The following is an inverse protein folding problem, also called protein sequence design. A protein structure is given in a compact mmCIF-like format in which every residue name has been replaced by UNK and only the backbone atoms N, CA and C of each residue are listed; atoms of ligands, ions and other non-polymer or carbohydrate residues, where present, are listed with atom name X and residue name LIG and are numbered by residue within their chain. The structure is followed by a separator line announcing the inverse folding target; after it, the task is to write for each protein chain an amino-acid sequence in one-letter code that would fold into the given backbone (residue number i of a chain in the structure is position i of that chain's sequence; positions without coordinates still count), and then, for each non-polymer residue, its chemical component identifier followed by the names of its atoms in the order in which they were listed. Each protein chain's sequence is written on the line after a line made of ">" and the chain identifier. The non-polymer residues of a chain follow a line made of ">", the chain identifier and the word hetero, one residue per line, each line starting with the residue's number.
data_IF_452224077809
#
_entry.id   IF_452224077809
#
_cell.length_a   1.000
_cell.length_b   1.000
_cell.length_c   1.000
_cell.angle_alpha   90.00
_cell.angle_beta   90.00
_cell.angle_gamma   90.00
#
_symmetry.space_group_name_H-M   'P 1'
#
loop_
_entity.id
_entity.type
_entity.pdbx_description
1 polymer ?
#
# COMPACT_ATOMS: atom_id res chain seq x y z
N UNK A 1 13.41 -16.43 12.64
CA UNK A 1 12.71 -17.33 13.49
C UNK A 1 11.79 -18.26 13.33
N UNK A 2 10.14 -17.72 13.18
CA UNK A 2 9.13 -18.13 12.97
C UNK A 2 9.39 -18.92 11.74
N UNK A 3 9.72 -18.96 10.38
CA UNK A 3 10.24 -19.77 9.46
C UNK A 3 11.47 -20.98 9.60
N UNK A 4 12.57 -20.30 10.54
CA UNK A 4 13.44 -21.59 10.67
C UNK A 4 12.86 -21.83 12.01
N UNK A 5 12.55 -22.04 12.75
CA UNK A 5 11.57 -23.09 13.53
C UNK A 5 10.63 -24.06 12.13
N UNK A 6 10.20 -23.55 11.40
CA UNK A 6 9.40 -24.80 10.59
C UNK A 6 10.28 -25.53 9.45
N UNK A 7 12.26 -24.82 9.40
CA UNK A 7 12.40 -25.74 8.05
C UNK A 7 12.12 -25.12 6.98
N UNK A 8 11.78 -23.74 7.02
CA UNK A 8 11.25 -22.87 5.78
C UNK A 8 12.33 -22.18 5.19
N UNK A 9 13.26 -21.82 4.40
CA UNK A 9 13.84 -21.38 3.66
C UNK A 9 14.64 -22.07 2.65
N UNK A 10 16.34 -20.95 2.05
CA UNK A 10 16.93 -21.40 1.18
C UNK A 10 17.91 -22.42 2.15
N UNK A 11 18.07 -23.97 1.08
CA UNK A 11 18.81 -24.62 1.33
C UNK A 11 20.05 -24.19 0.81
N UNK A 12 21.37 -24.62 1.92
CA UNK A 12 22.57 -24.10 1.86
C UNK A 12 23.43 -25.09 2.20
N UNK A 13 22.57 -26.17 2.68
CA UNK A 13 23.14 -27.52 3.17
C UNK A 13 23.37 -28.18 4.00
N UNK A 14 23.78 -27.12 4.73
CA UNK A 14 24.15 -27.30 6.95
C UNK A 14 22.97 -26.42 6.97
N UNK A 15 22.12 -25.98 6.63
CA UNK A 15 20.94 -25.43 7.01
C UNK A 15 19.83 -24.22 6.04
N UNK A 16 18.74 -24.38 6.29
CA UNK A 16 17.70 -23.30 5.48
C UNK A 16 18.09 -21.98 5.85
N UNK A 17 18.22 -20.97 5.19
CA UNK A 17 17.79 -19.34 5.57
C UNK A 17 16.60 -18.88 4.89
N UNK A 18 16.19 -18.47 6.12
CA UNK A 18 14.85 -17.73 5.72
C UNK A 18 15.36 -15.96 4.68
N UNK A 19 14.68 -16.30 3.95
CA UNK A 19 14.57 -15.16 3.22
C UNK A 19 13.46 -14.12 3.12
N UNK A 20 13.39 -13.22 3.93
CA UNK A 20 12.93 -12.06 4.00
C UNK A 20 12.45 -10.65 3.59
N UNK A 21 12.07 -10.40 2.66
CA UNK A 21 11.97 -8.74 2.52
C UNK A 21 11.66 -8.23 2.97
N UNK A 22 11.49 -6.89 3.62
CA UNK A 22 11.01 -5.99 4.50
C UNK A 22 10.95 -4.47 3.89
N UNK A 23 10.02 -3.84 3.99
CA UNK A 23 9.62 -2.52 3.80
C UNK A 23 9.25 -1.87 5.01
N UNK A 24 9.54 0.01 5.53
CA UNK A 24 9.07 0.52 6.76
C UNK A 24 8.20 1.13 6.41
N UNK A 25 6.90 1.60 6.92
CA UNK A 25 6.36 2.81 6.59
C UNK A 25 6.41 3.98 7.77
N UNK A 26 7.02 5.02 7.07
CA UNK A 26 7.04 6.16 8.13
C UNK A 26 5.54 6.96 8.92
N UNK A 27 4.72 6.27 9.62
CA UNK A 27 3.50 6.73 10.67
C UNK A 27 3.54 7.19 11.79
N UNK A 28 5.06 7.67 12.48
CA UNK A 28 5.53 8.09 13.81
C UNK A 28 4.43 9.36 14.12
N UNK A 29 3.91 10.40 13.59
CA UNK A 29 3.11 11.29 13.50
C UNK A 29 1.94 10.91 13.78
N UNK A 30 1.58 9.51 13.66
CA UNK A 30 -0.12 9.28 13.76
C UNK A 30 -0.47 8.37 15.03
N UNK A 31 -1.22 8.63 15.89
CA UNK A 31 -1.39 7.72 17.09
C UNK A 31 -0.01 7.91 18.91
N UNK A 32 0.68 6.91 18.37
CA UNK A 32 1.89 6.95 19.53
C UNK A 32 2.66 6.87 18.64
N UNK A 33 3.95 7.83 18.53
CA UNK A 33 5.92 7.55 18.29
C UNK A 33 6.36 6.54 18.93
N UNK A 34 5.61 5.93 20.28
CA UNK A 34 6.73 5.23 21.40
C UNK A 34 6.23 3.46 20.58
N UNK A 35 5.60 3.45 19.73
CA UNK A 35 4.45 2.43 19.66
C UNK A 35 5.26 1.88 18.39
N UNK A 36 5.74 0.60 18.35
CA UNK A 36 6.99 -0.10 17.11
C UNK A 36 6.47 -1.28 16.75
N UNK A 37 6.33 -1.64 15.10
CA UNK A 37 6.59 -3.32 15.31
C UNK A 37 7.60 -3.93 15.84
N UNK A 38 7.31 -4.89 16.36
CA UNK A 38 8.07 -5.69 16.93
C UNK A 38 8.56 -7.13 16.71
N UNK A 39 9.39 -7.66 17.07
CA UNK A 39 9.57 -9.33 16.61
C UNK A 39 8.26 -10.16 16.91
N UNK A 40 8.18 -10.08 18.55
CA UNK A 40 7.08 -10.82 18.89
C UNK A 40 5.98 -10.47 17.98
N UNK A 41 5.43 -9.10 17.80
CA UNK A 41 4.18 -8.67 16.87
C UNK A 41 4.36 -9.41 15.21
N UNK A 42 5.29 -9.44 14.67
CA UNK A 42 5.82 -10.13 13.92
C UNK A 42 5.51 -11.63 14.00
N UNK A 43 6.25 -12.13 14.61
CA UNK A 43 5.94 -14.08 14.64
C UNK A 43 4.37 -13.86 15.20
N UNK A 44 3.58 -13.30 16.06
CA UNK A 44 2.81 -13.91 16.33
C UNK A 44 1.44 -12.86 15.22
N UNK A 45 2.23 -12.37 14.14
CA UNK A 45 0.80 -12.29 12.58
C UNK A 45 1.56 -13.68 11.91
N UNK A 46 2.17 -14.26 11.64
CA UNK A 46 2.88 -14.99 11.56
C UNK A 46 1.87 -16.22 11.93
N UNK A 47 1.51 -16.75 12.90
CA UNK A 47 1.22 -18.00 13.81
C UNK A 47 -0.73 -17.23 13.43
N UNK A 48 -0.82 -16.11 12.91
CA UNK A 48 -2.37 -16.03 12.98
C UNK A 48 -2.50 -15.80 11.51
N UNK A 49 -1.92 -15.95 10.64
CA UNK A 49 -1.70 -16.44 9.17
C UNK A 49 -2.62 -17.33 8.66
N UNK A 50 -4.11 -17.07 7.75
CA UNK A 50 -5.06 -17.92 7.51
C UNK A 50 -5.40 -17.76 6.05
N UNK A 51 -6.33 -18.70 5.94
CA UNK A 51 -6.78 -19.02 4.68
C UNK A 51 -7.87 -17.72 4.52
N UNK A 52 -8.69 -16.86 5.51
CA UNK A 52 -9.25 -16.43 5.52
C UNK A 52 -9.49 -14.92 4.38
N UNK A 53 -10.39 -14.25 4.11
CA UNK A 53 -9.97 -12.58 3.58
C UNK A 53 -9.39 -11.59 4.69
N UNK A 54 -8.07 -11.33 4.50
CA UNK A 54 -7.41 -10.09 5.54
C UNK A 54 -8.63 -9.02 5.84
N UNK A 55 -8.10 -8.41 7.17
CA UNK A 55 -9.04 -7.47 7.64
C UNK A 55 -8.52 -6.31 6.70
N UNK A 56 -9.15 -5.16 6.32
CA UNK A 56 -8.99 -3.86 5.42
C UNK A 56 -8.99 -2.89 7.19
N UNK A 57 -8.65 -1.71 6.42
CA UNK A 57 -8.69 -0.13 6.79
C UNK A 57 -7.78 -0.48 8.27
N UNK A 58 -7.89 0.17 9.39
CA UNK A 58 -6.88 0.27 10.53
C UNK A 58 -6.32 -0.86 10.79
N UNK A 59 -5.70 -1.51 10.18
CA UNK A 59 -5.17 -3.15 11.07
C UNK A 59 -3.41 -2.68 10.30
N UNK A 60 -2.67 -3.68 10.99
CA UNK A 60 -1.26 -4.24 10.41
C UNK A 60 -0.94 -2.55 9.82
N UNK A 61 -0.23 -3.03 8.97
CA UNK A 61 0.54 -1.67 8.63
C UNK A 61 -0.11 -0.75 7.50
N UNK A 62 -1.22 -0.90 8.36
CA UNK A 62 -2.54 0.25 7.89
C UNK A 62 -3.04 1.12 8.73
N UNK A 63 -2.71 0.63 10.09
CA UNK A 63 -3.15 1.36 11.27
C UNK A 63 -2.47 2.95 11.46
N UNK A 64 -1.19 3.00 11.07
CA UNK A 64 -0.93 4.64 11.23
C UNK A 64 -0.68 5.05 9.55
N UNK A 65 -1.84 4.56 8.68
CA UNK A 65 -1.62 4.92 7.32
C UNK A 65 -2.58 6.66 7.18
N UNK A 66 -1.83 7.13 6.44
CA UNK A 66 -2.97 8.78 6.14
C UNK A 66 -2.04 9.25 4.83
N UNK A 67 -3.13 9.80 4.25
CA UNK A 67 -2.98 10.55 2.73
C UNK A 67 -3.34 12.25 2.61
N UNK A 68 -2.96 12.74 1.17
CA UNK A 68 -3.27 14.29 1.15
C UNK A 68 -2.46 15.34 2.36
N UNK A 69 -1.31 14.89 2.58
CA UNK A 69 -0.64 15.26 3.42
C UNK A 69 0.27 16.47 3.06
N UNK A 70 0.10 16.91 1.90
CA UNK A 70 0.89 18.20 0.89
C UNK A 70 1.25 19.40 2.54
N UNK A 71 -0.27 19.97 2.82
CA UNK A 71 -0.41 20.90 3.78
C UNK A 71 -0.46 20.34 5.07
N UNK A 72 0.56 19.19 5.57
CA UNK A 72 0.88 18.68 6.57
C UNK A 72 -0.20 17.88 6.96
N UNK A 73 0.28 17.01 8.69
CA UNK A 73 -0.86 16.32 8.86
C UNK A 73 -2.52 16.90 9.43
N UNK A 74 -2.45 18.28 9.72
CA UNK A 74 -3.58 18.67 9.90
C UNK A 74 -4.82 18.23 9.19
N UNK A 75 -4.52 18.90 7.53
CA UNK A 75 -5.19 18.48 6.88
C UNK A 75 -5.38 17.28 5.85
N UNK A 76 -4.41 16.17 6.41
CA UNK A 76 -4.62 14.60 5.90
C UNK A 76 -5.77 13.98 6.35
N UNK A 77 -5.89 13.03 5.69
CA UNK A 77 -7.22 11.97 5.74
C UNK A 77 -6.60 10.70 6.56
N UNK A 78 -7.30 10.30 7.27
CA UNK A 78 -6.80 8.72 7.61
C UNK A 78 -7.37 7.58 6.79
N UNK A 79 -5.88 6.88 5.87
CA UNK A 79 -5.88 5.63 5.09
C UNK A 79 -5.63 4.20 5.86
N UNK A 80 -5.21 3.41 4.88
CA UNK A 80 -5.49 1.72 5.77
C UNK A 80 -4.92 0.97 4.67
N UNK A 81 -4.82 -0.39 5.41
CA UNK A 81 -4.51 -1.44 4.11
C UNK A 81 -5.95 -1.85 3.67
N UNK A 82 -5.24 -2.21 2.38
CA UNK A 82 -6.72 -2.81 1.52
C UNK A 82 -5.90 -3.94 0.98
N UNK A 83 -7.28 -4.63 -0.12
CA UNK A 83 -6.90 -6.01 -1.15
C UNK A 83 -7.76 -6.02 -2.03
N UNK A 84 -7.43 -6.62 -3.08
CA UNK A 84 -8.31 -6.74 -4.06
C UNK A 84 -7.99 -7.99 -4.69
N UNK A 85 -8.77 -8.71 -5.30
CA UNK A 85 -8.30 -10.04 -6.20
C UNK A 85 -9.07 -10.22 -7.38
N UNK A 86 -8.32 -10.50 -8.86
CA UNK A 86 -8.81 -10.86 -9.84
C UNK A 86 -8.56 -12.34 -10.46
N UNK A 87 -9.34 -12.83 -11.24
CA UNK A 87 -9.10 -14.01 -11.75
C UNK A 87 -9.44 -14.20 -13.38
N UNK A 88 -8.87 -14.36 -14.09
CA UNK A 88 -9.01 -14.97 -15.55
C UNK A 88 -8.65 -15.97 -15.80
N UNK A 89 -9.77 -16.92 -16.19
CA UNK A 89 -9.05 -18.14 -16.81
C UNK A 89 -8.83 -19.37 -15.30
N UNK A 90 -8.05 -19.68 -15.88
CA UNK A 90 -6.95 -20.42 -14.31
C UNK A 90 -6.03 -19.56 -13.62
N UNK A 91 -5.77 -18.11 -14.44
CA UNK A 91 -4.71 -17.18 -13.86
C UNK A 91 -5.33 -16.83 -12.45
N UNK A 92 -5.36 -16.14 -11.59
CA UNK A 92 -5.52 -15.82 -10.61
C UNK A 92 -4.23 -14.23 -10.31
N UNK A 93 -4.30 -13.33 -9.44
CA UNK A 93 -3.86 -12.12 -9.22
C UNK A 93 -4.58 -11.52 -8.46
N UNK A 94 -3.89 -11.33 -6.84
CA UNK A 94 -4.26 -10.27 -5.91
C UNK A 94 -3.10 -9.78 -5.62
N UNK A 95 -3.75 -8.27 -4.91
CA UNK A 95 -2.99 -6.83 -4.70
C UNK A 95 -3.33 -7.10 -2.93
N UNK A 96 -1.92 -6.68 -2.32
CA UNK A 96 -2.21 -6.06 -0.75
C UNK A 96 -1.65 -4.55 -1.05
N UNK A 97 -2.58 -4.01 0.10
CA UNK A 97 -1.35 -2.38 -0.36
C UNK A 97 -1.50 -2.18 1.03
N UNK A 98 -0.58 -1.15 2.12
CA UNK A 98 -0.72 0.01 2.86
C UNK A 98 -0.35 1.18 2.13
N UNK A 99 -1.36 2.15 2.31
CA UNK A 99 -1.60 3.53 1.53
C UNK A 99 -0.91 4.86 2.96
N UNK A 100 0.39 5.14 2.37
CA UNK A 100 0.60 6.13 3.31
C UNK A 100 1.04 7.11 2.29
N UNK A 101 0.62 7.96 1.62
CA UNK A 101 0.99 8.59 0.02
C UNK A 101 0.74 10.22 0.65
N UNK A 102 1.41 10.77 -0.25
CA UNK A 102 1.53 12.41 -0.13
C UNK A 102 0.13 12.41 -0.95
N UNK A 103 -0.02 12.02 -1.87
CA UNK A 103 -1.20 13.01 -2.76
C UNK A 103 -2.42 12.05 -2.07
N UNK A 104 -3.26 12.35 -2.96
CA UNK A 104 -5.13 12.31 -2.99
C UNK A 104 -5.37 10.88 -3.86
N UNK A 105 -6.36 9.79 -2.96
CA UNK A 105 -6.23 8.70 -3.90
C UNK A 105 -7.83 9.28 -4.68
N UNK A 106 -8.05 9.05 -5.79
CA UNK A 106 -9.02 8.55 -7.05
C UNK A 106 -9.90 7.42 -7.23
N UNK A 107 -11.14 7.56 -7.25
CA UNK A 107 -11.84 6.52 -8.08
C UNK A 107 -11.32 6.23 -9.26
N UNK A 108 -11.45 4.74 -9.98
CA UNK A 108 -11.67 4.21 -11.24
C UNK A 108 -12.65 5.36 -12.33
N UNK A 109 -13.64 6.20 -11.68
CA UNK A 109 -14.21 7.01 -12.58
C UNK A 109 -13.69 8.48 -12.78
N UNK A 110 -12.28 8.81 -12.28
CA UNK A 110 -11.48 9.82 -11.84
C UNK A 110 -11.71 10.88 -11.11
N UNK A 111 -12.58 10.74 -10.21
CA UNK A 111 -13.16 11.43 -9.11
C UNK A 111 -12.45 11.00 -7.91
N UNK A 112 -11.79 12.22 -7.18
CA UNK A 112 -11.30 12.19 -5.55
C UNK A 112 -12.09 11.27 -4.73
N UNK A 113 -11.24 10.18 -4.05
CA UNK A 113 -12.58 9.74 -3.06
C UNK A 113 -12.00 10.03 -1.57
N UNK A 114 -10.34 10.15 -1.35
CA UNK A 114 -10.06 10.95 0.15
C UNK A 114 -8.74 11.50 -0.43
N UNK A 115 -8.18 12.43 0.47
CA UNK A 115 -6.80 13.12 0.47
C UNK A 115 -7.02 14.32 0.92
N UNK A 116 -6.17 15.44 0.59
CA UNK A 116 -6.27 16.62 1.26
C UNK A 116 -7.20 17.01 1.12
N UNK A 117 -7.51 18.09 2.77
CA UNK A 117 -8.97 18.23 2.70
C UNK A 117 -8.59 19.77 2.54
N UNK A 118 -9.59 20.59 3.09
CA UNK A 118 -9.62 21.98 2.75
C UNK A 118 -9.28 22.66 4.71
N UNK A 119 -9.01 24.05 4.70
CA UNK A 119 -8.67 24.16 6.06
C UNK A 119 -9.94 23.88 7.07
N UNK A 120 -10.97 23.77 6.61
CA UNK A 120 -11.92 23.69 7.46
C UNK A 120 -12.66 22.25 7.80
N UNK A 121 -11.38 21.14 7.29
CA UNK A 121 -11.80 20.09 6.77
C UNK A 121 -13.23 19.19 6.85
N UNK A 122 -14.12 20.10 5.81
CA UNK A 122 -15.18 19.96 5.13
C UNK A 122 -15.69 18.92 3.85
N UNK A 123 -14.60 19.25 3.43
CA UNK A 123 -14.42 18.99 2.30
C UNK A 123 -13.08 18.67 1.96
N UNK A 124 -13.00 17.69 0.53
CA UNK A 124 -11.50 17.37 -0.07
C UNK A 124 -10.99 18.74 -1.01
N UNK A 125 -9.73 19.25 -0.82
CA UNK A 125 -8.82 20.14 -1.52
C UNK A 125 -8.32 19.05 -2.91
N UNK A 126 -7.63 19.21 -4.03
CA UNK A 126 -6.64 18.93 -4.77
C UNK A 126 -5.43 19.32 -4.45
N UNK A 127 -4.33 17.82 -3.77
CA UNK A 127 -3.04 18.06 -3.64
C UNK A 127 -2.71 18.74 -4.80
N UNK A 128 -2.90 18.41 -5.97
CA UNK A 128 -1.88 19.07 -7.55
C UNK A 128 -2.37 20.50 -7.77
N UNK A 129 -3.34 20.72 -7.11
CA UNK A 129 -3.62 22.89 -6.94
C UNK A 129 -3.09 22.91 -6.48
N UNK A 130 -2.85 22.46 -5.20
CA UNK A 130 -2.22 23.16 -4.49
C UNK A 130 -0.73 22.84 -4.38
N UNK A 131 -0.32 21.98 -5.25
CA UNK A 131 1.46 21.82 -5.71
C UNK A 131 1.58 22.92 -6.67
N UNK A 132 0.68 23.32 -7.47
CA UNK A 132 0.97 23.94 -8.86
C UNK A 132 0.84 25.71 -8.25
N UNK A 133 -0.04 26.04 -7.17
CA UNK A 133 0.44 27.35 -6.89
C UNK A 133 1.37 27.45 -5.98
N UNK A 134 2.17 26.73 -5.12
CA UNK A 134 3.68 26.56 -4.93
C UNK A 134 4.64 26.47 -5.49
N UNK A 135 5.12 27.07 -6.62
CA UNK A 135 6.07 27.15 -7.30
C UNK A 135 7.84 26.97 -6.74
N UNK A 136 7.61 27.99 -5.37
CA UNK A 136 8.72 27.55 -4.69
C UNK A 136 9.52 26.42 -4.37
N UNK A 137 10.86 26.37 -4.73
CA UNK A 137 11.42 25.03 -3.42
C UNK A 137 11.34 25.35 -2.11
N UNK A 138 10.58 23.90 -2.04
CA UNK A 138 10.13 23.78 -0.10
C UNK A 138 11.73 23.17 0.34
N UNK A 139 12.13 24.15 1.48
CA UNK A 139 13.15 23.86 2.27
C UNK A 139 13.23 22.77 3.15
N UNK A 140 12.92 21.80 3.28
CA UNK A 140 13.02 20.42 3.56
C UNK A 140 11.57 19.71 3.97
N UNK A 141 11.38 19.07 2.61
CA UNK A 141 10.66 17.91 2.73
C UNK A 141 10.60 16.90 3.46
N UNK A 142 10.68 16.85 4.99
CA UNK A 142 11.00 15.14 5.11
C UNK A 142 10.08 14.18 4.61
N UNK A 143 10.62 13.40 3.93
CA UNK A 143 10.08 12.41 3.27
C UNK A 143 9.36 11.52 4.05
N UNK A 144 8.05 11.34 4.80
CA UNK A 144 7.29 10.33 5.43
C UNK A 144 6.02 9.59 4.51
N UNK A 145 6.29 9.78 3.29
CA UNK A 145 5.20 9.14 2.88
C UNK A 145 6.14 8.08 2.26
N UNK A 146 4.89 6.82 1.87
CA UNK A 146 5.19 5.59 1.14
C UNK A 146 3.73 4.70 1.19
N UNK A 147 4.04 4.18 -0.18
CA UNK A 147 2.91 3.16 -0.33
C UNK A 147 3.75 1.93 -0.91
N UNK A 148 3.20 1.17 0.57
CA UNK A 148 3.73 -0.31 0.06
C UNK A 148 2.96 -1.32 -0.53
N UNK A 149 3.45 -2.13 -1.74
CA UNK A 149 2.05 -3.07 -2.60
C UNK A 149 2.86 -4.54 -2.44
N UNK A 150 2.19 -5.29 -2.35
CA UNK A 150 2.19 -6.74 -2.54
C UNK A 150 1.68 -7.25 -3.67
N UNK A 151 2.11 -7.50 -4.73
CA UNK A 151 1.33 -8.37 -5.94
C UNK A 151 1.76 -9.61 -5.62
N UNK A 152 0.36 -10.79 -5.82
CA UNK A 152 0.65 -12.39 -5.75
C UNK A 152 0.11 -12.79 -7.08
N UNK A 153 0.51 -13.85 -7.49
CA UNK A 153 -0.34 -14.80 -8.75
C UNK A 153 -0.05 -15.92 -8.69
N UNK A 154 -0.76 -16.59 -9.01
CA UNK A 154 -0.34 -18.39 -9.69
C UNK A 154 0.06 -18.43 -10.71
N UNK A 155 0.65 -17.38 -10.96
CA UNK A 155 1.42 -18.00 -12.44
C UNK A 155 2.94 -18.06 -12.09
N UNK A 156 3.27 -18.75 -13.20
CA UNK A 156 4.79 -19.47 -13.10
C UNK A 156 5.51 -18.68 -13.46
N UNK A 157 6.06 -17.93 -12.82
CA UNK A 157 7.11 -17.22 -12.95
C UNK A 157 8.38 -16.72 -11.92
N UNK A 158 9.66 -16.60 -12.48
CA UNK A 158 11.30 -16.85 -12.28
C UNK A 158 11.44 -15.16 -11.46
N UNK A 159 12.15 -15.23 -10.86
CA UNK A 159 13.01 -13.56 -10.31
C UNK A 159 12.87 -12.58 -11.80
N UNK A 160 13.01 -12.45 -12.86
CA UNK A 160 12.91 -11.39 -13.49
C UNK A 160 11.89 -11.13 -14.55
N UNK A 161 10.69 -12.00 -15.03
CA UNK A 161 9.73 -11.55 -15.40
C UNK A 161 8.77 -11.13 -13.57
N UNK A 162 9.39 -11.55 -12.40
CA UNK A 162 8.11 -10.75 -11.22
C UNK A 162 9.00 -9.42 -11.12
N UNK A 163 10.10 -8.93 -11.28
CA UNK A 163 10.73 -7.88 -11.08
C UNK A 163 9.79 -6.55 -12.39
N UNK A 164 9.90 -7.25 -13.43
CA UNK A 164 8.74 -6.74 -14.63
C UNK A 164 7.57 -6.29 -14.11
N UNK A 165 6.37 -7.27 -13.55
CA UNK A 165 5.47 -7.35 -12.64
C UNK A 165 5.08 -6.38 -12.06
N UNK A 166 6.23 -6.75 -10.93
CA UNK A 166 6.40 -5.26 -9.86
C UNK A 166 6.14 -3.84 -10.44
N UNK A 167 7.35 -3.81 -11.67
CA UNK A 167 7.18 -2.63 -12.18
C UNK A 167 6.00 -2.34 -13.28
N UNK A 168 5.11 -3.09 -13.52
CA UNK A 168 3.67 -3.15 -14.32
C UNK A 168 2.85 -2.76 -13.43
N UNK A 169 2.52 -3.25 -11.84
CA UNK A 169 1.72 -2.95 -10.71
C UNK A 169 2.20 -1.13 -10.70
N UNK A 170 3.07 -0.68 -10.73
CA UNK A 170 3.19 0.68 -10.14
C UNK A 170 1.91 1.40 -10.96
N UNK A 171 1.63 1.23 -12.61
CA UNK A 171 0.81 1.86 -13.05
C UNK A 171 -0.60 2.14 -12.40
N UNK A 172 -0.62 0.69 -11.61
CA UNK A 172 -2.22 0.59 -10.44
C UNK A 172 -2.01 2.09 -9.42
N UNK A 173 -0.64 2.23 -9.01
CA UNK A 173 -0.27 3.59 -7.83
C UNK A 173 -0.52 4.79 -8.72
N UNK A 174 0.06 5.14 -10.23
CA UNK A 174 -0.13 6.32 -11.04
C UNK A 174 -2.02 6.24 -11.29
N UNK A 175 -2.61 5.53 -11.48
CA UNK A 175 -3.74 5.33 -11.58
C UNK A 175 -4.85 5.69 -10.47
N UNK A 176 -4.51 5.41 -9.75
CA UNK A 176 -5.36 5.67 -8.10
C UNK A 176 -4.35 7.00 -7.37
N UNK A 177 -3.72 7.35 -7.41
CA UNK A 177 -2.52 8.15 -6.39
C UNK A 177 -2.51 9.37 -7.27
N UNK A 178 -2.46 10.69 -6.99
CA UNK A 178 -1.95 11.89 -7.68
C UNK A 178 -1.43 13.30 -6.46
N UNK A 179 -0.73 13.71 -6.46
CA UNK A 179 0.74 13.40 -7.28
C UNK A 179 1.24 11.59 -6.80
N UNK A 180 2.06 10.81 -7.24
CA UNK A 180 2.48 9.72 -6.58
C UNK A 180 4.15 9.81 -7.33
N UNK A 181 4.71 8.91 -6.54
CA UNK A 181 6.01 8.60 -6.62
C UNK A 181 7.15 10.02 -7.13
N UNK A 182 6.63 10.97 -6.36
CA UNK A 182 7.33 12.02 -5.76
C UNK A 182 8.62 11.88 -4.64
N UNK A 183 9.72 13.16 -4.45
CA UNK A 183 10.80 12.37 -4.62
C UNK A 183 10.72 12.60 -2.79
N UNK A 184 9.41 12.93 -1.88
CA UNK A 184 9.27 12.39 -1.23
C UNK A 184 8.38 11.08 -0.49
N UNK A 185 7.79 10.57 -1.87
CA UNK A 185 7.72 9.15 -1.37
C UNK A 185 8.50 7.66 -1.40
N UNK A 186 8.21 6.86 -0.74
CA UNK A 186 9.31 5.51 -0.87
C UNK A 186 8.82 4.40 -0.79
N UNK A 187 8.13 4.88 -2.24
CA UNK A 187 6.75 3.71 -2.90
C UNK A 187 7.51 2.21 -3.71
N UNK A 188 6.97 1.17 -3.19
CA UNK A 188 7.57 -0.30 -2.87
C UNK A 188 6.49 -0.78 -3.45
N UNK A 189 7.12 -2.34 -4.11
CA UNK A 189 6.11 -3.33 -4.71
C UNK A 189 7.04 -4.31 -4.78
N UNK A 190 6.55 -5.23 -4.22
CA UNK A 190 7.15 -6.56 -4.01
C UNK A 190 6.37 -7.77 -4.92
N UNK A 191 6.34 -8.64 -5.52
CA UNK A 191 5.94 -9.42 -6.83
C UNK A 191 6.19 -11.11 -6.42
N UNK A 192 4.98 -12.15 -6.09
CA UNK A 192 4.93 -13.02 -5.23
C UNK A 192 4.48 -13.74 -6.86
N UNK A 193 5.49 -14.95 -6.66
CA UNK A 193 4.82 -16.40 -8.09
C UNK A 193 4.26 -17.49 -7.06
N UNK A 194 3.45 -18.04 -6.60
CA UNK A 194 2.65 -19.33 -5.83
C UNK A 194 2.38 -20.37 -6.27
N UNK A 195 2.47 -20.38 -7.28
CA UNK A 195 2.18 -21.58 -8.35
C UNK A 195 2.41 -21.54 -9.79
N UNK A 196 2.05 -22.75 -10.69
CA UNK A 196 2.97 -23.29 -11.71
C UNK A 196 1.92 -23.07 -13.01
N UNK A 197 0.97 -22.43 -12.58
CA UNK A 197 -0.11 -21.73 -14.09
C UNK A 197 0.53 -21.04 -15.58
N UNK A 198 0.98 -21.94 -16.42
CA UNK A 198 0.90 -20.76 -17.46
C UNK A 198 0.10 -19.44 -17.85
N UNK A 199 1.39 -18.31 -18.32
CA UNK A 199 0.47 -17.24 -18.14
C UNK A 199 1.65 -16.04 -19.11
N UNK A 200 0.49 -15.58 -19.98
CA UNK A 200 1.63 -14.17 -20.35
C UNK A 200 1.64 -13.44 -19.23
N UNK A 201 3.04 -12.78 -19.16
CA UNK A 201 3.42 -11.44 -18.08
C UNK A 201 2.59 -10.26 -18.76
N UNK A 202 2.44 -9.75 -19.61
CA UNK A 202 1.72 -8.42 -19.78
C UNK A 202 0.38 -8.79 -19.73
N UNK A 203 -0.30 -9.92 -19.79
CA UNK A 203 -1.88 -10.30 -19.29
C UNK A 203 -1.84 -9.87 -17.61
N UNK A 204 -0.93 -11.09 -17.03
CA UNK A 204 -0.85 -10.83 -15.84
C UNK A 204 -0.30 -9.55 -15.15
N UNK A 205 0.82 -8.80 -15.84
CA UNK A 205 1.01 -7.48 -15.57
C UNK A 205 -0.58 -6.49 -15.49
N UNK A 206 -1.01 -6.24 -16.76
CA UNK A 206 -2.41 -5.62 -16.84
C UNK A 206 -3.14 -5.96 -15.40
N UNK A 207 -3.24 -7.17 -15.34
CA UNK A 207 -4.36 -7.72 -14.11
C UNK A 207 -3.69 -6.85 -12.76
N UNK A 208 -1.96 -7.01 -12.52
CA UNK A 208 -1.51 -6.43 -11.26
C UNK A 208 -1.72 -5.12 -11.03
N UNK A 209 -1.90 -4.20 -12.04
CA UNK A 209 -2.08 -2.71 -12.56
C UNK A 209 -3.59 -2.93 -11.60
N UNK A 210 -4.76 -2.97 -12.08
CA UNK A 210 -6.28 -3.49 -12.18
C UNK A 210 -6.24 -3.69 -10.86
N UNK A 211 -5.92 -4.80 -10.27
CA UNK A 211 -5.87 -5.30 -9.15
C UNK A 211 -5.00 -4.33 -7.48
N UNK A 212 -4.41 -3.55 -8.46
CA UNK A 212 -3.41 -3.05 -7.23
C UNK A 212 -4.24 -0.91 -7.22
N UNK A 213 -5.15 -0.54 -7.87
CA UNK A 213 -5.46 0.08 -8.29
C UNK A 213 -7.06 0.28 -7.55
N UNK A 214 -7.48 -0.73 -7.72
CA UNK A 214 -8.82 -1.36 -6.81
C UNK A 214 -8.69 -1.46 -4.81
N UNK A 215 -7.35 -2.24 -4.88
CA UNK A 215 -6.76 -2.58 -3.51
C UNK A 215 -6.61 -1.37 -2.84
N UNK A 216 -6.21 -0.28 -3.21
CA UNK A 216 -5.64 1.16 -3.17
C UNK A 216 -7.04 1.94 -2.20
N UNK A 217 -8.60 1.70 -3.49
CA UNK A 217 -9.57 2.50 -3.01
C UNK A 217 -9.79 1.75 -2.12
N UNK A 218 -9.76 0.38 -1.95
CA UNK A 218 -10.64 0.02 -0.37
C UNK A 218 -9.75 -0.01 0.38
N UNK A 219 -8.06 -0.01 0.51
CA UNK A 219 -7.60 0.78 1.90
C UNK A 219 -8.06 2.40 2.11
N UNK A 220 -8.72 3.09 1.49
CA UNK A 220 -9.46 4.34 2.12
C UNK A 220 -10.48 4.54 2.52
N UNK A 221 -11.23 3.43 1.78
CA UNK A 221 -12.75 3.27 2.24
C UNK A 221 -13.09 2.66 3.42
N UNK A 222 -12.16 1.25 3.63
CA UNK A 222 -12.36 0.55 4.94
C UNK A 222 -11.14 1.37 6.03
N UNK A 223 -10.99 2.13 5.62
CA UNK A 223 -10.62 3.12 6.95
C UNK A 223 -11.18 4.22 7.47
N UNK A 224 -11.66 3.77 9.12
CA UNK A 224 -12.26 4.78 9.40
C UNK A 224 -11.56 5.40 10.50
N UNK A 225 -12.07 6.81 10.76
CA UNK A 225 -11.41 8.11 11.59
C UNK A 225 -11.00 7.28 12.67
N UNK A 226 -9.84 7.66 13.09
CA UNK A 226 -8.45 7.86 13.89
C UNK A 226 -7.96 8.38 14.19
N UNK A 227 -6.99 9.12 15.55
CA UNK A 227 -6.23 10.07 15.55
C UNK A 227 -6.29 11.03 15.41
N UNK A 228 -7.29 11.72 15.30
CA UNK A 228 -7.55 13.00 14.79
C UNK A 228 -7.67 12.88 13.34
N UNK A 229 -7.68 12.35 13.02
CA UNK A 229 -8.03 11.59 11.46
C UNK A 229 -9.23 11.27 10.72
N UNK A 230 -9.91 12.55 10.16
CA UNK A 230 -11.09 11.81 9.16
C UNK A 230 -10.83 10.75 8.30
N UNK A 231 -11.84 9.82 8.64
CA UNK A 231 -12.18 8.73 7.69
C UNK A 231 -12.73 8.87 6.60
N UNK A 232 -13.07 8.02 5.49
CA UNK A 232 -13.77 7.91 4.22
C UNK A 232 -15.49 8.45 4.58
N UNK A 233 -15.85 7.63 5.28
CA UNK A 233 -17.34 7.41 5.48
C UNK A 233 -17.51 8.44 6.40
N UNK A 234 -16.33 9.42 7.29
CA UNK A 234 -16.79 10.37 8.11
C UNK A 234 -16.44 11.94 7.16
N UNK A 235 -16.20 11.91 5.97
CA UNK A 235 -16.68 12.53 5.11
C UNK A 235 -17.27 13.46 5.52
N UNK A 236 -17.61 15.27 5.09
CA UNK A 236 -19.09 15.28 4.80
C UNK A 236 -18.96 15.79 3.37
N UNK A 237 -20.16 14.82 3.07
CA UNK A 237 -20.92 15.03 1.77
C UNK A 237 -21.63 16.06 1.05
#
# INVERSE_FOLDING_TARGET
>A
RYLEERDIGFDVGVTKVPLVSQSCLFDLGVGSKEVRPTAEMAYQACENAGRSAPAEGNVGAGTGCSIGKYRGMGRAMKSGFGTYALQTGPLKVGALVAVNALGDVYGPDGRPAAGLLNEKRTSLSCTLEEMFADIAPAENLFAGNTTLGVVVTNGMFDKTPLTKLAGMAHNGYARAIRPVHTTADGDSIYALSLGDVPGDINVVGAMAALTMERAILRAVQSAGSAYGLIGWEDLPR
#
